data_IF_653914628648
#
_entry.id   IF_653914628648
#
_cell.length_a   1.000
_cell.length_b   1.000
_cell.length_c   1.000
_cell.angle_alpha   90.00
_cell.angle_beta   90.00
_cell.angle_gamma   90.00
#
_symmetry.space_group_name_H-M   'P 1'
#
loop_
_entity.id
_entity.type
_entity.pdbx_description
1 polymer ?
#
# COMPACT_ATOMS: atom_id res chain seq x y z
N UNK A 1 -21.25 -7.27 9.70
CA UNK A 1 -20.00 -6.20 9.10
C UNK A 1 -18.82 -7.04 8.57
N UNK A 2 -18.89 -5.89 7.46
CA UNK A 2 -17.82 -6.67 6.76
C UNK A 2 -16.93 -5.51 6.29
N UNK A 3 -15.78 -5.50 6.78
CA UNK A 3 -14.60 -4.20 6.70
C UNK A 3 -13.67 -5.30 5.62
N UNK A 4 -13.71 -3.64 4.38
CA UNK A 4 -13.27 -4.34 3.24
C UNK A 4 -12.27 -3.09 3.55
N UNK A 5 -11.02 -4.19 3.18
CA UNK A 5 -9.61 -3.22 3.45
C UNK A 5 -8.87 -2.83 2.16
N UNK A 6 -8.73 -1.73 2.19
CA UNK A 6 -8.36 -1.12 0.24
C UNK A 6 -7.62 -2.06 0.13
N UNK A 7 -7.82 -2.25 -1.25
CA UNK A 7 -7.43 -3.75 -2.13
C UNK A 7 -6.02 -3.28 -2.68
N UNK A 8 -5.13 -2.70 -2.06
CA UNK A 8 -3.32 -2.77 -1.93
C UNK A 8 -3.02 -3.19 -0.95
N UNK A 9 -1.88 -4.37 -1.13
CA UNK A 9 -0.93 -4.87 -0.46
C UNK A 9 0.09 -3.70 -0.25
N UNK A 10 0.16 -3.09 -0.99
CA UNK A 10 1.47 -2.54 -0.59
C UNK A 10 1.44 -1.27 -1.13
N UNK A 11 1.84 -0.49 -0.17
CA UNK A 11 1.87 1.28 0.04
C UNK A 11 3.05 2.11 -0.16
N UNK A 12 3.33 2.65 -0.72
CA UNK A 12 4.33 3.73 -1.30
C UNK A 12 4.75 5.01 -0.38
N UNK A 13 5.54 6.08 -0.58
CA UNK A 13 5.57 7.13 0.12
C UNK A 13 4.75 8.04 0.04
N UNK A 14 3.72 8.20 -1.02
CA UNK A 14 2.54 9.03 -1.11
C UNK A 14 1.41 8.61 -1.14
N UNK A 15 1.40 7.19 -0.70
CA UNK A 15 -0.13 6.64 0.10
C UNK A 15 -0.29 6.50 1.37
N UNK A 16 -1.25 6.28 1.51
CA UNK A 16 -1.92 6.55 3.16
C UNK A 16 -2.67 5.32 3.30
N UNK A 17 -2.34 4.65 4.68
CA UNK A 17 -3.06 3.35 5.04
C UNK A 17 -4.95 4.29 4.85
N UNK A 18 -5.62 3.34 4.45
CA UNK A 18 -7.16 3.52 3.91
C UNK A 18 -8.58 2.82 4.42
N UNK A 19 -8.88 2.24 4.85
CA UNK A 19 -10.26 1.21 5.49
C UNK A 19 -11.38 1.66 5.22
N UNK A 20 -12.34 1.07 4.86
CA UNK A 20 -13.54 1.24 4.52
C UNK A 20 -14.49 -0.07 5.16
N UNK A 21 -15.77 -0.06 6.01
CA UNK A 21 -16.48 -1.14 6.60
C UNK A 21 -18.12 -0.19 6.28
N UNK A 22 -18.56 -1.58 6.62
CA UNK A 22 -20.18 -1.57 6.85
C UNK A 22 -20.86 -1.60 8.49
N UNK A 23 -21.29 -0.86 9.09
CA UNK A 23 -21.56 -1.21 10.25
C UNK A 23 -23.11 -1.02 9.98
N UNK A 24 -24.17 -1.90 11.09
CA UNK A 24 -25.21 -1.61 11.12
C UNK A 24 -25.49 -2.36 12.83
N UNK A 25 -26.69 -2.07 13.48
CA UNK A 25 -27.15 -2.78 14.51
C UNK A 25 -28.54 -1.50 14.17
N UNK A 26 -29.65 -2.76 14.35
CA UNK A 26 -30.84 -2.60 14.42
C UNK A 26 -31.87 -2.61 15.94
N UNK A 27 -31.00 -2.51 16.03
CA UNK A 27 -32.05 -2.87 17.91
C UNK A 27 -31.67 -1.55 19.08
N UNK A 28 -30.16 -1.54 18.67
CA UNK A 28 -29.60 -0.18 19.38
C UNK A 28 -29.41 1.10 18.60
N UNK A 29 -28.64 1.03 17.58
CA UNK A 29 -28.31 1.95 16.75
C UNK A 29 -26.46 1.35 16.88
N UNK A 30 -26.14 2.68 16.32
CA UNK A 30 -24.58 2.75 16.64
C UNK A 30 -24.22 4.23 17.81
N UNK A 31 -23.50 3.95 18.37
CA UNK A 31 -23.30 4.92 19.80
C UNK A 31 -21.76 5.53 19.13
N UNK A 32 -21.04 4.68 18.98
CA UNK A 32 -19.60 5.07 18.82
C UNK A 32 -18.75 4.13 17.55
N UNK A 33 -18.21 4.94 17.07
CA UNK A 33 -17.25 4.17 16.13
C UNK A 33 -15.52 4.54 16.38
N UNK A 34 -14.42 3.46 16.34
CA UNK A 34 -13.21 4.09 16.55
C UNK A 34 -12.55 3.38 15.78
N UNK A 35 -11.13 3.79 15.77
CA UNK A 35 -10.16 3.21 15.02
C UNK A 35 -8.82 3.35 15.09
N UNK A 36 -7.98 2.04 15.34
CA UNK A 36 -6.40 2.48 15.95
C UNK A 36 -5.42 1.33 14.75
N UNK A 37 -4.20 1.91 14.41
CA UNK A 37 -3.17 0.85 13.92
C UNK A 37 -2.42 0.70 14.67
N UNK A 38 -1.60 -0.92 13.99
CA UNK A 38 -0.12 -1.70 14.40
C UNK A 38 -0.23 -2.26 13.87
N UNK A 39 1.04 -2.91 14.39
CA UNK A 39 1.65 -4.11 13.56
C UNK A 39 1.27 -5.67 13.79
N UNK A 40 0.16 -5.78 14.89
CA UNK A 40 -0.33 -6.76 14.77
C UNK A 40 -2.03 -6.62 14.52
N UNK A 41 -3.01 -7.95 14.00
CA UNK A 41 -4.25 -7.36 14.07
C UNK A 41 -4.59 -7.00 15.41
N UNK A 42 -5.69 -6.00 15.45
CA UNK A 42 -6.47 -5.65 16.34
C UNK A 42 -5.30 -4.79 17.45
N UNK A 43 -4.33 -4.59 16.91
CA UNK A 43 -2.75 -3.59 17.95
C UNK A 43 -2.79 -1.70 17.34
N UNK A 44 -2.76 -1.85 18.32
CA UNK A 44 -3.09 -0.06 18.30
C UNK A 44 -1.72 0.39 18.82
N UNK A 45 -0.28 -0.27 17.98
CA UNK A 45 1.47 0.42 18.20
C UNK A 45 1.27 1.53 17.86
N UNK A 46 0.96 1.75 16.63
CA UNK A 46 1.33 3.07 15.52
C UNK A 46 0.52 4.06 15.98
N UNK A 47 -0.70 4.12 16.14
CA UNK A 47 -1.75 4.87 16.38
C UNK A 47 -2.54 4.65 17.69
N UNK A 48 -2.81 5.38 18.54
CA UNK A 48 -3.50 4.99 19.70
C UNK A 48 -5.56 4.64 19.02
N UNK A 49 -5.90 3.70 19.54
CA UNK A 49 -7.72 4.32 19.60
C UNK A 49 -8.28 5.68 19.44
N UNK A 50 -8.57 6.02 18.30
CA UNK A 50 -9.11 7.45 17.92
C UNK A 50 -10.69 7.86 17.16
N UNK A 51 -11.59 8.09 17.96
CA UNK A 51 -12.76 8.40 18.17
C UNK A 51 -13.36 8.85 16.52
N UNK A 52 -14.64 8.51 15.99
CA UNK A 52 -14.92 8.83 14.63
C UNK A 52 -16.26 8.97 14.85
N UNK A 53 -17.32 9.71 13.94
CA UNK A 53 -18.56 10.07 13.53
C UNK A 53 -19.29 8.29 14.23
N UNK A 54 -20.36 7.98 14.37
CA UNK A 54 -20.56 6.59 14.86
C UNK A 54 -21.20 6.30 13.30
N UNK A 55 -21.37 7.11 12.22
CA UNK A 55 -22.14 6.66 11.31
C UNK A 55 -21.02 6.83 9.85
N UNK A 56 -19.53 6.98 10.49
CA UNK A 56 -18.12 6.73 9.72
C UNK A 56 -18.18 5.24 9.24
N UNK A 57 -18.03 5.04 7.64
CA UNK A 57 -17.55 4.18 6.79
C UNK A 57 -16.51 4.00 6.26
N UNK A 58 -15.86 5.28 6.21
CA UNK A 58 -14.28 5.04 5.95
C UNK A 58 -12.97 5.80 7.04
N UNK A 59 -11.89 5.44 6.96
CA UNK A 59 -10.97 6.30 7.81
C UNK A 59 -9.51 5.98 6.67
N UNK A 60 -9.31 7.37 6.84
CA UNK A 60 -7.90 7.47 6.21
C UNK A 60 -6.63 7.50 7.53
N UNK A 61 -5.86 7.31 7.57
CA UNK A 61 -5.08 7.87 8.80
C UNK A 61 -3.50 8.77 7.69
N UNK A 62 -3.68 9.69 7.87
CA UNK A 62 -2.65 10.56 7.55
C UNK A 62 -1.66 10.99 8.42
N UNK A 63 -1.61 10.65 9.68
CA UNK A 63 -0.60 11.08 10.63
C UNK A 63 0.33 9.56 11.26
N UNK A 64 -0.15 8.59 10.76
CA UNK A 64 0.52 7.18 11.03
C UNK A 64 1.99 7.51 10.49
N UNK A 65 2.88 7.29 11.01
CA UNK A 65 4.32 7.18 10.69
C UNK A 65 4.74 5.62 10.52
N UNK A 66 4.95 5.25 9.47
CA UNK A 66 4.79 3.87 8.38
C UNK A 66 6.33 3.85 8.23
N UNK A 67 6.96 2.70 8.50
CA UNK A 67 8.07 2.04 8.25
C UNK A 67 8.68 1.15 7.06
N UNK A 68 9.41 1.33 5.98
CA UNK A 68 9.57 0.57 5.29
C UNK A 68 9.90 -0.86 5.39
N UNK A 69 9.35 -1.67 4.67
CA UNK A 69 9.31 -3.51 4.99
C UNK A 69 8.45 -3.35 6.84
N UNK A 70 7.24 -2.51 6.87
CA UNK A 70 6.69 -2.83 7.65
C UNK A 70 5.05 -3.49 7.38
N UNK A 71 4.48 -4.68 8.18
CA UNK A 71 3.03 -4.72 7.96
C UNK A 71 2.50 -3.66 8.68
N UNK A 72 1.25 -3.48 8.36
CA UNK A 72 -0.19 -2.62 9.46
C UNK A 72 -0.76 -2.89 9.34
N UNK A 73 -1.97 -3.07 9.96
CA UNK A 73 -3.15 -3.30 10.30
C UNK A 73 -3.86 -1.98 11.02
N UNK A 74 -4.90 -2.03 10.37
CA UNK A 74 -5.91 -0.91 10.68
C UNK A 74 -7.18 -1.82 11.83
N UNK A 75 -7.89 -1.45 12.73
CA UNK A 75 -8.33 -1.98 13.16
C UNK A 75 -9.69 -0.82 13.53
N UNK A 76 -10.89 -1.60 13.47
CA UNK A 76 -11.77 -0.96 13.27
C UNK A 76 -13.00 -1.29 14.78
N UNK A 77 -13.08 -0.52 15.40
CA UNK A 77 -14.03 -0.66 16.77
C UNK A 77 -15.42 0.08 16.96
N UNK A 78 -16.39 -0.81 16.45
CA UNK A 78 -17.90 0.10 16.87
C UNK A 78 -18.39 -0.67 18.13
N UNK A 79 -19.10 0.49 18.77
CA UNK A 79 -20.25 0.35 20.04
C UNK A 79 -21.78 0.48 20.07
N UNK A 80 -22.62 -0.51 19.78
CA UNK A 80 -23.75 0.18 19.94
C UNK A 80 -24.32 0.84 20.87
N UNK A 81 -25.53 1.24 20.54
CA UNK A 81 -26.42 1.73 21.98
C UNK A 81 -26.62 1.07 23.22
N UNK A 82 -26.05 -0.09 23.68
CA UNK A 82 -26.18 -0.88 24.55
C UNK A 82 -25.07 -1.26 25.33
N UNK A 83 -23.66 -0.59 24.45
CA UNK A 83 -22.52 -0.37 25.25
C UNK A 83 -22.14 -1.92 24.69
N UNK A 84 -22.12 -2.60 23.86
CA UNK A 84 -21.00 -3.89 23.40
C UNK A 84 -20.80 -3.08 21.95
N UNK A 85 -19.63 -3.69 21.85
CA UNK A 85 -18.84 -3.58 20.46
C UNK A 85 -18.25 -4.77 20.08
N UNK A 86 -17.39 -4.65 18.80
CA UNK A 86 -17.34 -5.63 17.73
C UNK A 86 -16.11 -4.79 17.29
N UNK A 87 -14.90 -5.51 17.46
CA UNK A 87 -13.73 -4.90 16.93
C UNK A 87 -12.80 -6.08 15.61
N UNK A 88 -12.76 -5.16 13.97
CA UNK A 88 -12.01 -6.34 13.01
C UNK A 88 -10.98 -5.49 12.86
N UNK A 89 -10.21 -6.09 11.89
CA UNK A 89 -8.97 -5.66 11.68
C UNK A 89 -8.88 -5.72 10.12
N UNK A 90 -7.73 -4.88 9.42
CA UNK A 90 -7.77 -5.34 7.84
C UNK A 90 -6.90 -6.20 7.26
N UNK A 91 -6.33 -7.03 6.74
CA UNK A 91 -5.73 -8.09 5.95
C UNK A 91 -4.19 -7.77 6.47
N UNK A 92 -4.09 -6.58 6.63
CA UNK A 92 -2.52 -6.05 6.95
C UNK A 92 -2.29 -5.44 5.68
N UNK A 93 -1.29 -4.74 5.36
CA UNK A 93 -0.60 -3.45 4.05
C UNK A 93 0.69 -3.49 4.36
N UNK A 94 1.60 -3.83 3.52
CA UNK A 94 3.14 -3.80 3.28
C UNK A 94 3.58 -2.64 3.02
N UNK A 95 4.66 -1.87 3.63
CA UNK A 95 5.27 -0.66 3.72
C UNK A 95 6.39 -0.40 2.29
N UNK A 96 6.30 0.02 1.24
CA UNK A 96 7.27 -0.15 0.59
C UNK A 96 7.85 1.25 -0.13
N UNK A 97 9.16 1.60 0.68
CA UNK A 97 9.62 3.04 0.26
C UNK A 97 10.67 3.41 -0.49
N UNK A 98 11.35 1.95 -0.46
CA UNK A 98 12.15 2.12 -1.76
C UNK A 98 12.20 2.04 -3.07
N UNK A 99 12.41 2.95 -4.03
CA UNK A 99 12.84 2.58 -5.34
C UNK A 99 13.56 0.89 -6.27
N UNK A 100 12.83 0.90 -7.02
CA UNK A 100 13.53 -0.53 -7.96
C UNK A 100 14.96 -0.13 -7.93
N UNK A 101 15.78 -0.71 -8.43
CA UNK A 101 17.35 -0.95 -8.56
C UNK A 101 17.83 -0.85 -9.77
N UNK A 102 18.43 -0.78 -10.27
CA UNK A 102 19.27 -0.90 -12.17
C UNK A 102 20.44 -1.65 -11.36
N UNK A 103 20.53 -2.37 -12.04
CA UNK A 103 21.89 -2.96 -12.66
C UNK A 103 22.17 -2.50 -13.93
N UNK A 104 23.99 -2.72 -14.48
CA UNK A 104 24.42 -2.16 -15.41
C UNK A 104 23.38 -2.69 -16.71
N UNK A 105 23.30 -1.55 -17.30
CA UNK A 105 22.58 -1.52 -19.03
C UNK A 105 23.96 -2.44 -19.49
N UNK A 106 24.14 -3.39 -19.70
CA UNK A 106 24.99 -3.86 -20.75
C UNK A 106 24.46 -4.20 -22.05
N UNK A 107 24.89 -2.41 -22.93
CA UNK A 107 24.10 -3.34 -24.60
C UNK A 107 25.08 -4.44 -25.04
N UNK A 108 24.27 -5.58 -25.58
CA UNK A 108 24.37 -6.77 -26.23
C UNK A 108 24.95 -6.39 -27.62
N UNK A 109 25.17 -5.24 -27.64
CA UNK A 109 25.86 -5.14 -29.08
C UNK A 109 26.05 -3.37 -29.56
N UNK A 110 27.62 -3.25 -29.66
CA UNK A 110 27.96 -1.86 -30.07
C UNK A 110 27.80 -1.48 -31.70
N UNK A 111 27.03 -1.00 -32.07
CA UNK A 111 26.90 -1.12 -33.42
C UNK A 111 27.56 0.01 -34.53
N UNK A 112 28.87 -0.29 -34.49
CA UNK A 112 30.14 1.00 -34.71
C UNK A 112 29.78 1.41 -36.07
N UNK A 113 29.47 0.78 -37.13
CA UNK A 113 28.90 1.03 -38.40
C UNK A 113 27.74 0.55 -38.92
N UNK A 114 26.58 1.10 -39.17
CA UNK A 114 25.86 0.53 -40.12
C UNK A 114 25.37 1.50 -41.88
N UNK A 115 25.12 0.82 -42.50
CA UNK A 115 24.95 1.29 -43.61
C UNK A 115 23.05 1.17 -44.32
N UNK A 116 22.39 0.34 -44.41
CA UNK A 116 21.39 -0.17 -44.96
C UNK A 116 20.50 -0.88 -43.67
N UNK A 117 18.93 -0.59 -43.01
CA UNK A 117 18.89 -1.98 -42.42
C UNK A 117 19.15 -2.31 -40.85
N UNK A 118 20.05 -1.34 -39.63
CA UNK A 118 20.17 -2.66 -38.77
C UNK A 118 19.26 -2.18 -38.01
N UNK A 119 18.98 -3.28 -37.00
CA UNK A 119 18.21 -3.02 -35.74
C UNK A 119 19.36 -3.44 -34.40
N UNK A 120 18.59 -2.24 -33.68
CA UNK A 120 19.42 -2.50 -32.71
C UNK A 120 18.61 -3.09 -31.47
N UNK A 121 19.29 -4.07 -30.89
CA UNK A 121 18.44 -5.01 -29.50
C UNK A 121 19.58 -4.82 -28.45
N UNK A 122 18.56 -4.26 -27.59
CA UNK A 122 19.21 -3.47 -26.40
C UNK A 122 18.28 -4.63 -25.13
N UNK A 123 19.26 -5.93 -24.27
CA UNK A 123 18.40 -6.37 -23.53
C UNK A 123 18.50 -5.61 -22.21
N UNK A 124 17.28 -5.56 -21.28
CA UNK A 124 17.45 -4.65 -20.22
C UNK A 124 17.39 -5.60 -19.03
N UNK A 125 18.90 -6.59 -18.51
CA UNK A 125 18.93 -6.91 -17.57
C UNK A 125 18.58 -6.32 -15.86
N UNK A 126 18.76 -7.22 -14.94
CA UNK A 126 18.24 -6.30 -13.60
C UNK A 126 18.18 -5.60 -13.14
N UNK A 127 16.82 -5.41 -13.62
CA UNK A 127 15.97 -4.42 -12.63
C UNK A 127 15.24 -5.05 -11.38
N UNK A 128 15.76 -4.50 -10.27
CA UNK A 128 14.75 -5.79 -9.38
C UNK A 128 14.44 -4.86 -8.45
N UNK A 129 13.51 -5.16 -7.49
CA UNK A 129 12.64 -4.82 -6.41
C UNK A 129 11.86 -6.03 -5.44
N UNK A 130 12.38 -6.08 -4.39
CA UNK A 130 12.66 -7.78 -3.87
C UNK A 130 10.97 -7.23 -3.14
N UNK A 131 11.21 -6.13 -3.01
CA UNK A 131 9.55 -6.04 -1.87
C UNK A 131 8.55 -5.78 -3.10
N UNK A 132 8.32 -4.61 -3.57
CA UNK A 132 6.98 -4.77 -4.38
C UNK A 132 6.83 -5.90 -5.81
N UNK A 133 7.75 -5.45 -6.37
CA UNK A 133 8.40 -5.98 -7.82
C UNK A 133 8.17 -4.63 -8.50
N UNK A 134 8.64 -4.83 -10.07
CA UNK A 134 8.95 -3.98 -11.14
C UNK A 134 7.47 -4.01 -11.56
N UNK A 135 6.85 -3.23 -11.63
CA UNK A 135 5.49 -2.90 -11.78
C UNK A 135 5.84 -2.33 -13.79
N UNK A 136 6.49 -1.44 -14.17
CA UNK A 136 6.88 -0.98 -15.44
C UNK A 136 8.38 -0.81 -15.48
N UNK A 137 8.62 -1.20 -16.53
CA UNK A 137 10.28 -0.78 -17.10
C UNK A 137 10.16 0.08 -18.90
N UNK A 138 10.81 0.81 -18.81
CA UNK A 138 10.71 1.71 -20.09
C UNK A 138 12.56 2.08 -20.54
N UNK A 139 12.93 2.09 -21.07
CA UNK A 139 14.15 2.59 -22.36
C UNK A 139 14.05 3.43 -23.53
N UNK A 140 14.68 3.67 -23.71
CA UNK A 140 15.68 5.32 -25.26
C UNK A 140 16.63 4.46 -25.47
N UNK A 141 16.94 4.13 -26.97
CA UNK A 141 18.27 4.73 -27.62
C UNK A 141 18.01 6.04 -28.17
N UNK A 142 19.60 6.61 -28.37
CA UNK A 142 19.90 7.73 -28.46
C UNK A 142 20.99 7.46 -29.47
N UNK A 143 21.06 8.42 -30.98
CA UNK A 143 22.33 8.39 -32.12
C UNK A 143 22.80 9.38 -31.12
N UNK A 144 24.14 9.09 -31.33
CA UNK A 144 25.47 10.17 -30.96
C UNK A 144 26.05 10.43 -32.25
N UNK A 145 26.24 11.78 -32.32
CA UNK A 145 26.76 12.82 -33.57
C UNK A 145 28.44 12.90 -33.18
#
# INVERSE_FOLDING_TARGET
>A
MQVTAGSKLWIGPTDTLHATWKSQDLESGIDKTEFCVGTLPVGCQIKSMTEKLPNSTDVTCSDCHLNHDGTYYLSIRVTNGAGLFTVIATNGTNVDLTAPSLADIVPQFYVTSCVTNCTLVSNITGVQDDESGVRRCSYAIRKQY
#
